data_IF_830738121720
#
_entry.id   IF_830738121720
#
_cell.length_a   1.000
_cell.length_b   1.000
_cell.length_c   1.000
_cell.angle_alpha   90.00
_cell.angle_beta   90.00
_cell.angle_gamma   90.00
#
_symmetry.space_group_name_H-M   'P 1'
#
loop_
_entity.id
_entity.type
_entity.pdbx_description
1 polymer ?
#
# COMPACT_ATOMS: atom_id res chain seq x y z
N UNK A 1 -6.11 4.34 -4.13
CA UNK A 1 -7.49 5.28 -4.06
C UNK A 1 -7.64 5.91 -2.27
N UNK A 2 -8.09 7.11 -2.15
CA UNK A 2 -8.43 7.90 -1.06
C UNK A 2 -9.21 8.01 -0.61
N UNK A 3 -9.81 8.11 0.53
CA UNK A 3 -11.11 8.42 0.88
C UNK A 3 -10.73 10.29 1.50
N UNK A 4 -11.68 10.86 1.31
CA UNK A 4 -11.61 12.28 2.00
C UNK A 4 -12.91 12.31 2.95
N UNK A 5 -12.39 12.54 4.63
CA UNK A 5 -13.62 12.40 5.31
C UNK A 5 -13.79 13.89 5.66
N UNK A 6 -15.22 14.46 6.31
CA UNK A 6 -15.19 15.63 6.70
C UNK A 6 -15.82 15.80 7.45
N UNK A 7 -14.82 15.92 9.03
CA UNK A 7 -16.03 16.32 10.31
C UNK A 7 -15.59 17.73 11.28
N UNK A 8 -16.65 17.96 12.01
CA UNK A 8 -16.72 19.42 12.47
C UNK A 8 -15.23 19.38 12.31
N UNK A 9 -14.29 19.17 13.15
CA UNK A 9 -12.50 19.52 13.29
C UNK A 9 -11.93 19.71 11.73
N UNK A 10 -12.95 19.26 10.84
CA UNK A 10 -12.00 19.70 9.34
C UNK A 10 -12.21 18.11 8.76
N UNK A 11 -11.26 18.26 7.73
CA UNK A 11 -11.12 17.41 6.57
C UNK A 11 -10.13 16.88 6.03
N UNK A 12 -9.86 15.53 6.31
CA UNK A 12 -8.87 14.54 6.42
C UNK A 12 -9.00 13.53 5.01
N UNK A 13 -7.83 12.98 4.44
CA UNK A 13 -7.23 12.12 4.05
C UNK A 13 -7.11 10.72 4.66
N UNK A 14 -7.58 9.60 3.65
CA UNK A 14 -7.39 8.02 4.66
C UNK A 14 -7.40 7.45 3.57
N UNK A 15 -5.75 6.78 4.22
CA UNK A 15 -5.64 5.74 2.77
C UNK A 15 -5.30 4.29 3.80
N UNK A 16 -5.97 3.15 3.16
CA UNK A 16 -6.17 2.12 3.94
C UNK A 16 -5.36 0.61 3.10
N UNK A 17 -4.93 1.09 2.06
CA UNK A 17 -4.94 0.42 0.55
C UNK A 17 -3.04 1.06 0.23
N UNK A 18 -2.76 1.31 0.71
CA UNK A 18 -1.40 2.48 -0.08
C UNK A 18 0.07 0.68 0.27
N UNK A 19 -0.56 0.44 1.58
CA UNK A 19 0.25 -0.67 2.19
C UNK A 19 1.43 -0.64 3.48
N UNK A 20 2.46 -0.76 3.19
CA UNK A 20 3.74 -0.72 4.28
C UNK A 20 3.89 0.60 4.70
N UNK A 21 3.90 1.35 3.41
CA UNK A 21 4.32 2.84 4.00
C UNK A 21 3.27 3.83 4.17
N UNK A 22 2.28 3.65 4.06
CA UNK A 22 0.76 4.21 4.32
C UNK A 22 0.95 4.69 5.48
N UNK A 23 0.09 6.02 6.10
CA UNK A 23 -0.37 6.71 7.11
C UNK A 23 -1.05 6.10 7.76
N UNK A 24 -0.12 5.46 8.86
CA UNK A 24 -1.41 4.82 10.24
C UNK A 24 -2.34 5.35 10.86
N UNK A 25 -3.02 7.14 10.58
CA UNK A 25 -3.46 7.85 10.95
C UNK A 25 -4.05 8.57 10.66
N UNK A 26 -5.37 9.17 10.25
CA UNK A 26 -5.91 10.23 9.34
C UNK A 26 -5.49 11.88 8.99
N UNK A 27 -4.69 12.00 7.94
CA UNK A 27 -4.16 13.02 7.70
C UNK A 27 -4.83 13.90 7.55
N UNK A 28 -4.79 15.26 8.00
CA UNK A 28 -5.17 16.53 8.00
C UNK A 28 -5.05 17.00 6.49
N UNK A 29 -6.13 17.10 5.66
CA UNK A 29 -5.99 17.17 4.16
C UNK A 29 -5.21 19.20 4.27
N UNK A 30 -4.41 19.22 4.53
CA UNK A 30 -3.61 20.39 4.90
C UNK A 30 -2.16 20.41 4.47
N UNK A 31 -1.63 21.08 3.59
CA UNK A 31 0.05 20.97 3.14
C UNK A 31 1.05 21.17 4.43
N UNK A 32 1.98 20.53 4.45
CA UNK A 32 3.27 20.36 5.14
C UNK A 32 2.96 20.30 6.61
N UNK A 33 1.85 20.02 7.27
CA UNK A 33 2.23 18.99 8.16
C UNK A 33 2.50 17.57 8.41
N UNK A 34 4.21 17.62 9.09
CA UNK A 34 4.21 15.96 9.19
C UNK A 34 3.99 15.44 10.25
N UNK A 35 3.21 14.16 10.00
CA UNK A 35 2.63 13.25 10.98
C UNK A 35 3.63 12.18 10.63
N UNK A 36 3.70 11.24 12.06
CA UNK A 36 4.31 10.33 12.89
C UNK A 36 3.73 9.16 11.91
N UNK A 37 4.46 8.05 11.66
CA UNK A 37 4.13 6.71 11.00
C UNK A 37 4.41 5.96 12.23
N UNK A 38 4.89 4.57 11.44
CA UNK A 38 5.57 4.00 12.23
C UNK A 38 6.93 3.69 12.46
N UNK A 39 7.49 3.69 14.07
CA UNK A 39 8.64 3.96 14.30
C UNK A 39 9.18 5.53 13.77
N UNK A 40 10.37 5.61 12.87
CA UNK A 40 11.16 7.15 12.53
C UNK A 40 10.14 7.42 11.28
N UNK A 41 9.14 6.98 10.92
CA UNK A 41 8.68 6.95 9.69
C UNK A 41 8.08 8.05 9.69
N UNK A 42 8.33 9.09 8.94
CA UNK A 42 7.08 10.55 8.61
C UNK A 42 6.47 10.47 7.53
N UNK A 43 4.97 11.13 7.91
CA UNK A 43 4.04 11.29 6.59
C UNK A 43 3.60 13.06 6.45
N UNK A 44 3.83 13.52 4.73
CA UNK A 44 2.98 15.05 5.12
C UNK A 44 1.69 14.96 3.82
N UNK A 45 1.36 15.53 3.45
CA UNK A 45 0.53 16.10 2.59
C UNK A 45 1.12 17.39 1.79
N UNK A 46 1.10 17.30 0.64
CA UNK A 46 1.67 18.90 -0.27
C UNK A 46 0.52 18.85 -1.54
N UNK A 47 0.50 20.33 -1.87
CA UNK A 47 -0.74 20.90 -2.73
C UNK A 47 0.18 21.15 -3.64
N UNK A 48 0.12 20.65 -4.70
CA UNK A 48 1.49 21.26 -6.01
C UNK A 48 1.25 20.50 -7.12
N UNK A 49 1.36 21.40 -8.05
CA UNK A 49 1.48 20.32 -9.44
C UNK A 49 2.43 19.21 -9.51
N UNK A 50 2.43 18.65 -10.54
CA UNK A 50 3.01 17.12 -10.61
C UNK A 50 3.90 17.01 -12.02
N UNK A 51 4.86 16.76 -11.78
CA UNK A 51 5.97 16.43 -13.38
C UNK A 51 4.99 16.68 -14.78
N UNK A 52 4.39 15.26 -14.20
CA UNK A 52 3.44 14.79 -16.27
C UNK A 52 2.66 16.74 -16.34
N UNK A 53 2.36 17.03 -15.79
CA UNK A 53 1.62 18.20 -15.71
C UNK A 53 2.16 19.38 -16.71
N UNK A 54 1.28 19.51 -17.46
CA UNK A 54 1.81 20.74 -18.83
C UNK A 54 1.13 22.28 -18.44
N UNK A 55 0.09 22.12 -17.49
CA UNK A 55 -0.51 22.87 -16.96
C UNK A 55 -0.03 23.11 -15.48
N UNK A 56 0.76 24.67 -15.36
CA UNK A 56 1.43 24.98 -13.75
C UNK A 56 0.36 25.11 -13.09
N UNK A 57 -0.74 25.48 -13.38
CA UNK A 57 -1.91 26.12 -12.34
C UNK A 57 -2.68 24.57 -11.89
N UNK A 58 -2.47 23.50 -12.24
CA UNK A 58 -3.36 22.56 -11.70
C UNK A 58 -2.41 21.64 -10.82
N UNK A 59 -2.93 21.63 -9.42
CA UNK A 59 -2.63 21.22 -8.51
C UNK A 59 -3.54 19.81 -8.05
N UNK A 60 -2.26 19.24 -7.44
CA UNK A 60 -3.16 18.09 -6.59
C UNK A 60 -2.45 17.79 -5.07
N UNK A 61 -3.36 16.82 -4.36
CA UNK A 61 -3.01 16.47 -2.96
C UNK A 61 -1.45 15.34 -3.39
N UNK A 62 -0.58 15.56 -3.02
CA UNK A 62 0.46 14.58 -2.93
C UNK A 62 0.66 13.98 -1.75
N UNK A 63 0.78 12.85 -1.45
CA UNK A 63 1.07 12.09 -0.41
C UNK A 63 2.50 12.04 -0.21
N UNK A 64 3.46 12.46 0.30
CA UNK A 64 4.93 11.84 0.25
C UNK A 64 5.02 11.43 1.86
N UNK A 65 6.03 10.52 1.83
CA UNK A 65 6.42 9.36 2.66
C UNK A 65 8.35 9.50 2.93
N UNK A 66 8.56 9.38 4.46
CA UNK A 66 10.47 8.74 4.26
C UNK A 66 10.61 7.86 5.61
N UNK A 67 11.48 7.33 5.74
CA UNK A 67 11.61 6.22 6.41
C UNK A 67 12.27 6.86 7.86
N UNK A 68 12.90 7.84 8.04
CA UNK A 68 13.54 8.80 9.27
C UNK A 68 13.38 10.28 8.89
N UNK A 69 13.82 11.05 9.62
CA UNK A 69 13.95 12.48 9.49
C UNK A 69 15.54 13.29 8.71
N UNK A 70 16.14 11.93 8.45
CA UNK A 70 17.10 12.29 7.94
C UNK A 70 17.19 12.06 6.42
N UNK A 71 16.24 11.20 5.77
CA UNK A 71 15.73 10.68 4.67
C UNK A 71 15.82 11.91 4.11
N UNK A 72 15.51 11.39 2.69
CA UNK A 72 14.80 12.75 1.58
C UNK A 72 12.94 12.27 1.67
N UNK A 73 12.40 13.33 1.47
CA UNK A 73 10.85 12.78 1.42
C UNK A 73 11.01 12.40 -0.29
N UNK A 74 9.93 11.46 -0.39
CA UNK A 74 9.54 11.01 -1.52
C UNK A 74 8.28 11.02 -1.79
N UNK A 75 7.32 11.23 -2.79
CA UNK A 75 6.14 11.38 -3.63
C UNK A 75 5.75 10.18 -3.89
N UNK A 76 4.81 9.30 -2.89
CA UNK A 76 4.35 7.96 -3.18
C UNK A 76 3.42 8.18 -3.88
N UNK A 77 2.31 9.05 -4.16
CA UNK A 77 1.38 9.54 -5.00
C UNK A 77 0.60 11.24 -5.03
N UNK A 78 -0.04 10.88 -5.76
CA UNK A 78 -0.93 11.81 -5.97
C UNK A 78 -2.46 11.56 -5.94
N UNK A 79 -3.19 12.57 -5.47
CA UNK A 79 -4.85 12.29 -5.75
C UNK A 79 -5.70 13.85 -6.11
N UNK A 80 -6.76 13.78 -6.73
CA UNK A 80 -7.64 15.08 -6.78
C UNK A 80 -8.64 14.84 -4.80
N UNK A 81 -9.32 16.46 -5.32
CA UNK A 81 -10.57 16.52 -4.20
C UNK A 81 -11.67 15.80 -5.41
N UNK A 82 -11.64 15.92 -6.69
CA UNK A 82 -12.92 15.31 -6.64
C UNK A 82 -13.14 14.62 -6.51
N UNK A 83 -14.38 13.82 -6.35
CA UNK A 83 -15.48 12.42 -6.72
C UNK A 83 -15.14 11.71 -7.24
N UNK A 84 -15.33 10.78 -7.12
CA UNK A 84 -14.91 9.86 -7.88
C UNK A 84 -16.20 8.69 -7.73
N UNK A 85 -16.85 8.26 -8.69
CA UNK A 85 -18.39 7.16 -8.51
C UNK A 85 -17.66 5.87 -8.71
N UNK A 86 -18.26 5.09 -8.09
CA UNK A 86 -18.20 3.32 -8.52
C UNK A 86 -17.15 2.82 -9.90
N UNK A 87 -18.42 3.37 -10.80
CA UNK A 87 -17.97 3.24 -12.50
C UNK A 87 -16.30 3.65 -12.68
N UNK A 88 -16.00 4.76 -11.83
CA UNK A 88 -14.56 5.01 -12.05
C UNK A 88 -13.34 4.51 -11.34
N UNK A 89 -13.72 3.87 -10.17
CA UNK A 89 -13.37 2.65 -9.02
C UNK A 89 -13.14 1.59 -10.18
N UNK A 90 -13.57 0.82 -10.87
CA UNK A 90 -14.17 -0.13 -11.71
C UNK A 90 -13.30 -0.02 -12.74
N UNK A 91 -13.20 1.03 -13.76
CA UNK A 91 -12.51 1.19 -14.94
C UNK A 91 -10.81 1.17 -14.27
N UNK A 92 -10.53 1.53 -13.38
CA UNK A 92 -9.37 2.12 -12.30
C UNK A 92 -8.94 0.59 -11.97
N UNK A 93 -9.54 -0.35 -11.10
CA UNK A 93 -9.58 -1.51 -10.39
C UNK A 93 -9.05 -2.25 -11.85
N UNK A 94 -9.96 -2.50 -13.18
CA UNK A 94 -9.38 -3.37 -14.35
C UNK A 94 -8.35 -3.07 -15.09
N UNK A 95 -8.36 -1.90 -14.72
CA UNK A 95 -6.72 -1.59 -15.23
C UNK A 95 -5.19 -2.30 -14.69
N UNK A 96 -5.73 -1.99 -13.56
CA UNK A 96 -4.58 -2.35 -12.34
C UNK A 96 -5.05 -4.10 -11.86
N UNK A 97 -6.00 -4.67 -12.82
CA UNK A 97 -5.86 -6.09 -12.30
C UNK A 97 -5.69 -6.67 -13.00
N UNK A 98 -5.67 -6.31 -14.60
CA UNK A 98 -5.64 -6.79 -15.88
C UNK A 98 -5.30 -6.66 -17.17
N UNK A 99 -4.73 -5.28 -16.76
CA UNK A 99 -2.90 -4.81 -17.66
C UNK A 99 -1.91 -5.55 -17.54
N UNK A 100 -1.37 -6.02 -18.60
CA UNK A 100 -0.38 -6.96 -18.44
C UNK A 100 1.09 -5.58 -18.47
N UNK A 101 0.61 -4.43 -18.14
CA UNK A 101 1.64 -3.20 -17.61
C UNK A 101 1.42 -2.74 -16.24
N UNK A 102 0.68 -3.59 -15.47
CA UNK A 102 0.22 -3.11 -14.29
C UNK A 102 1.35 -3.95 -13.51
N UNK A 103 1.87 -3.30 -12.38
CA UNK A 103 2.55 -4.31 -11.33
C UNK A 103 1.58 -5.05 -10.58
N UNK A 104 0.76 -4.87 -10.76
CA UNK A 104 -0.12 -5.67 -9.50
C UNK A 104 -0.83 -7.03 -10.31
N UNK A 105 -0.79 -6.94 -11.55
CA UNK A 105 -1.38 -7.71 -12.31
C UNK A 105 -0.53 -9.05 -12.52
N UNK A 106 1.03 -8.86 -12.24
CA UNK A 106 2.58 -9.51 -12.16
C UNK A 106 3.21 -9.73 -11.44
N UNK A 107 2.95 -9.31 -10.32
CA UNK A 107 3.86 -9.45 -9.07
C UNK A 107 2.37 -9.65 -7.39
N UNK A 108 3.01 -10.27 -6.80
CA UNK A 108 2.61 -11.19 -5.42
C UNK A 108 2.57 -10.08 -4.45
N UNK A 109 1.74 -9.43 -3.81
CA UNK A 109 2.15 -8.74 -2.62
C UNK A 109 1.13 -8.50 -1.84
N UNK A 110 1.54 -8.81 -0.48
CA UNK A 110 0.42 -8.37 0.46
C UNK A 110 0.96 -7.76 2.03
N UNK A 111 -0.03 -6.97 2.27
CA UNK A 111 0.87 -6.32 3.47
C UNK A 111 -0.11 -6.21 4.54
N UNK A 112 0.13 -6.82 6.24
CA UNK A 112 -0.39 -6.38 7.17
C UNK A 112 0.06 -5.78 7.98
N UNK A 113 -0.48 -5.02 8.61
CA UNK A 113 -0.32 -4.13 9.84
C UNK A 113 -0.10 -4.72 11.22
N UNK A 114 0.95 -4.84 12.01
CA UNK A 114 1.05 -5.35 13.64
C UNK A 114 0.99 -3.99 14.32
N UNK A 115 -0.36 -4.70 15.38
CA UNK A 115 -0.66 -3.71 16.09
C UNK A 115 0.35 -4.38 17.69
N UNK A 116 0.16 -3.79 18.22
CA UNK A 116 0.40 -3.64 20.23
C UNK A 116 -0.56 -2.87 20.72
N UNK A 117 -1.67 -2.94 20.79
CA UNK A 117 -2.81 -2.76 21.57
C UNK A 117 -3.54 -2.08 20.30
N UNK A 118 -3.49 -0.47 20.79
CA UNK A 118 -4.07 0.09 19.64
C UNK A 118 -2.82 0.68 18.59
N UNK A 119 -2.11 0.97 18.94
CA UNK A 119 -0.72 1.42 17.96
C UNK A 119 -0.30 0.37 17.00
N UNK A 120 0.04 0.92 15.33
CA UNK A 120 0.53 0.33 14.48
C UNK A 120 2.25 0.17 14.96
N UNK A 121 2.58 -0.86 15.28
CA UNK A 121 3.71 -0.86 15.15
C UNK A 121 5.62 -1.83 14.35
N UNK A 122 4.78 -2.18 13.45
CA UNK A 122 5.14 -2.83 12.38
C UNK A 122 4.53 -3.03 10.78
N UNK A 123 5.07 -3.72 9.89
CA UNK A 123 4.24 -4.45 8.98
C UNK A 123 5.09 -5.81 8.43
N UNK A 124 4.08 -7.25 8.23
CA UNK A 124 4.46 -8.34 7.41
C UNK A 124 4.11 -7.98 6.14
N UNK A 125 5.06 -8.29 5.13
CA UNK A 125 5.21 -7.76 3.48
C UNK A 125 5.37 -9.48 3.34
N UNK A 126 4.78 -9.80 2.02
CA UNK A 126 5.19 -10.76 1.42
C UNK A 126 5.15 -10.48 -0.01
N UNK A 127 6.24 -10.44 -0.33
CA UNK A 127 6.44 -9.86 -2.07
C UNK A 127 7.11 -11.03 -2.86
N UNK A 128 6.61 -11.45 -4.10
CA UNK A 128 6.73 -12.62 -4.64
C UNK A 128 6.82 -13.99 -3.69
N UNK A 129 8.14 -14.51 -3.55
CA UNK A 129 8.72 -15.25 -3.07
C UNK A 129 9.62 -15.10 -1.61
N UNK A 130 9.40 -13.65 -1.10
CA UNK A 130 10.02 -13.18 -0.05
C UNK A 130 8.81 -12.80 1.01
N UNK A 131 9.53 -13.31 1.86
CA UNK A 131 8.59 -12.63 3.41
C UNK A 131 9.23 -12.07 4.74
N UNK A 132 9.31 -10.53 5.16
CA UNK A 132 10.01 -9.65 5.72
C UNK A 132 8.76 -9.13 6.49
N UNK A 133 9.40 -8.56 7.82
CA UNK A 133 8.52 -8.42 9.00
C UNK A 133 9.41 -7.00 9.29
N UNK A 134 8.51 -6.12 9.25
CA UNK A 134 9.15 -4.78 9.58
C UNK A 134 9.14 -4.23 10.97
N UNK A 135 9.57 -4.01 12.15
CA UNK A 135 8.85 -3.57 13.50
C UNK A 135 9.72 -2.57 13.60
N UNK A 136 9.03 -1.18 14.39
CA UNK A 136 9.81 0.11 14.47
C UNK A 136 11.11 0.63 13.34
N UNK A 137 11.27 0.32 12.28
CA UNK A 137 12.19 0.64 11.32
C UNK A 137 13.32 -0.58 10.98
N UNK A 138 13.13 -1.70 11.52
CA UNK A 138 14.26 -2.93 11.79
C UNK A 138 13.40 -3.60 10.39
N UNK A 139 14.27 -4.28 9.71
CA UNK A 139 13.55 -5.72 8.95
C UNK A 139 14.31 -6.59 9.43
N UNK A 140 13.45 -7.50 9.51
CA UNK A 140 13.56 -9.47 9.34
C UNK A 140 13.14 -9.77 8.18
N UNK A 141 14.03 -10.83 7.78
CA UNK A 141 13.88 -11.97 6.80
C UNK A 141 12.85 -12.89 7.62
N UNK A 142 11.36 -13.55 6.88
CA UNK A 142 11.01 -14.23 7.79
C UNK A 142 11.53 -15.68 7.04
N UNK A 143 11.71 -15.66 5.60
CA UNK A 143 11.80 -17.01 4.54
C UNK A 143 11.91 -16.19 3.06
N UNK A 144 11.64 -17.39 2.30
CA UNK A 144 11.60 -17.52 0.98
C UNK A 144 11.45 -18.80 0.30
N UNK A 145 10.38 -18.49 -0.56
CA UNK A 145 9.67 -19.58 -0.76
C UNK A 145 9.41 -20.20 -2.09
N UNK A 146 10.18 -21.57 -2.44
CA UNK A 146 10.57 -21.69 -3.25
C UNK A 146 9.45 -22.73 -3.99
N UNK A 147 7.98 -23.08 -3.51
CA UNK A 147 7.01 -23.52 -4.18
C UNK A 147 5.84 -23.32 -3.97
N UNK A 148 4.53 -23.09 -4.46
CA UNK A 148 3.41 -22.29 -4.31
C UNK A 148 2.66 -22.87 -3.27
N UNK A 149 3.07 -23.78 -2.52
CA UNK A 149 2.31 -24.44 -1.51
C UNK A 149 3.03 -23.97 -0.15
N UNK A 150 3.97 -23.38 -0.06
CA UNK A 150 5.26 -22.86 0.80
C UNK A 150 4.29 -21.65 0.88
N UNK A 151 4.06 -20.77 -0.48
CA UNK A 151 3.18 -19.39 -0.36
C UNK A 151 2.06 -19.60 0.18
N UNK A 152 1.37 -20.44 -0.26
CA UNK A 152 -0.04 -20.44 0.11
C UNK A 152 -0.55 -20.77 1.88
N UNK A 153 0.72 -21.33 2.08
CA UNK A 153 0.53 -21.92 3.79
C UNK A 153 1.26 -20.49 4.44
N UNK A 154 2.01 -19.86 3.76
CA UNK A 154 2.44 -18.36 4.21
C UNK A 154 1.39 -17.78 4.66
N UNK A 155 0.10 -17.55 3.42
CA UNK A 155 -1.10 -16.44 3.56
C UNK A 155 -1.75 -17.06 4.56
N UNK A 156 -1.77 -18.42 4.90
CA UNK A 156 -3.10 -18.33 6.28
C UNK A 156 -2.09 -17.88 7.22
N UNK A 157 -0.76 -18.45 7.21
CA UNK A 157 0.23 -18.25 8.71
C UNK A 157 0.00 -16.81 9.05
N UNK A 158 0.64 -15.53 8.00
CA UNK A 158 0.66 -14.50 8.15
C UNK A 158 -0.24 -13.10 7.47
N UNK A 159 -0.90 -13.54 7.15
CA UNK A 159 -2.20 -12.73 7.01
C UNK A 159 -3.59 -12.99 6.98
N UNK A 160 -3.73 -14.51 7.77
CA UNK A 160 -5.35 -14.83 7.85
C UNK A 160 -5.87 -15.01 6.27
N UNK A 161 -5.42 -14.95 5.33
CA UNK A 161 -5.81 -15.60 3.92
C UNK A 161 -5.60 -17.04 3.65
N UNK A 162 -6.62 -17.98 4.26
CA UNK A 162 -6.99 -19.30 3.59
C UNK A 162 -7.57 -19.32 1.98
N UNK A 163 -6.97 -19.53 1.35
CA UNK A 163 -7.57 -20.18 0.38
C UNK A 163 -8.11 -21.59 0.20
N UNK A 164 -9.25 -21.72 -0.93
CA UNK A 164 -9.87 -22.88 -0.92
C UNK A 164 -9.04 -23.69 -2.41
N UNK A 165 -9.72 -24.86 -2.12
CA UNK A 165 -9.10 -25.87 -3.32
C UNK A 165 -9.06 -25.22 -4.74
N UNK A 166 -10.55 -24.45 -5.10
CA UNK A 166 -10.40 -23.78 -6.49
C UNK A 166 -9.84 -22.97 -6.29
N UNK A 167 -9.51 -21.90 -5.53
CA UNK A 167 -8.96 -20.59 -5.84
C UNK A 167 -7.29 -20.68 -5.82
N UNK A 168 -6.55 -22.13 -5.03
CA UNK A 168 -5.27 -22.46 -5.27
C UNK A 168 -5.37 -22.90 -6.51
N UNK A 169 -6.28 -23.56 -7.62
CA UNK A 169 -6.10 -24.11 -8.61
C UNK A 169 -6.16 -23.11 -9.48
N UNK A 170 -6.94 -21.80 -9.70
CA UNK A 170 -6.93 -20.63 -10.23
C UNK A 170 -5.35 -20.14 -10.07
N UNK A 171 -4.33 -20.51 -8.97
CA UNK A 171 -3.01 -19.74 -9.34
C UNK A 171 -2.41 -20.66 -10.63
N UNK A 172 -2.80 -22.18 -10.95
CA UNK A 172 -1.83 -22.70 -12.16
C UNK A 172 -2.17 -21.52 -13.26
N UNK A 173 -1.04 -21.93 -14.06
CA UNK A 173 -0.56 -21.29 -15.53
C UNK A 173 -0.71 -19.75 -15.30
N UNK A 174 -1.08 -18.91 -13.90
CA UNK A 174 -0.72 -17.36 -13.93
C UNK A 174 0.74 -17.20 -14.17
N UNK A 175 1.03 -15.94 -14.35
CA UNK A 175 2.61 -15.29 -14.31
C UNK A 175 3.30 -15.52 -13.64
N UNK A 176 2.80 -15.83 -12.08
CA UNK A 176 3.09 -15.64 -10.99
C UNK A 176 3.58 -16.82 -10.46
N UNK A 177 2.84 -17.99 -10.93
CA UNK A 177 2.92 -19.11 -10.12
C UNK A 177 4.04 -19.57 -9.81
N UNK A 178 4.43 -20.07 -9.07
CA UNK A 178 5.96 -20.66 -8.41
C UNK A 178 5.71 -22.64 -8.83
N UNK A 179 7.14 -22.97 -9.03
CA UNK A 179 6.80 -24.33 -8.98
C UNK A 179 6.23 -25.30 -7.83
N UNK A 180 5.12 -26.53 -8.62
CA UNK A 180 4.34 -27.26 -7.59
C UNK A 180 5.41 -28.38 -6.23
N UNK A 181 6.56 -28.21 -6.90
CA UNK A 181 7.82 -29.24 -5.88
C UNK A 181 9.30 -28.65 -5.77
#
# INVERSE_FOLDING_TARGET
MVNIVTLPSGRYAIDVGFGSNGAVQPLALRPDIISTGIGPQEHRLLYKSIIPYTNPHQKLWVFQHRNSSEDEWSDAYAFTDLEFLPMDYEMISFWTSQSGKSWFARKIVAVRMILEGEEVVGTVILEDTEIKRRIKGKTEHLGIFTTEAERVEALKKWFDIELSEEEKGGIKGTTTQLPEI
#
